data_IF_536588533161
#
_entry.id   IF_536588533161
#
_cell.length_a   1.000
_cell.length_b   1.000
_cell.length_c   1.000
_cell.angle_alpha   90.00
_cell.angle_beta   90.00
_cell.angle_gamma   90.00
#
_symmetry.space_group_name_H-M   'P 1'
#
loop_
_entity.id
_entity.type
_entity.pdbx_description
1 polymer ?
#
# COMPACT_ATOMS: atom_id res chain seq x y z
N UNK A 1 7.59 3.33 1.49
CA UNK A 1 7.28 4.22 0.28
C UNK A 1 8.21 5.53 0.27
N UNK A 2 8.72 5.64 -1.40
CA UNK A 2 9.98 6.67 -1.34
C UNK A 2 10.64 7.06 -2.89
N UNK A 3 11.77 7.48 -2.90
CA UNK A 3 11.80 7.67 -4.11
C UNK A 3 13.48 7.07 -4.36
N UNK A 4 14.00 7.35 -5.46
CA UNK A 4 15.70 7.26 -6.29
C UNK A 4 15.76 9.13 -6.19
N UNK A 5 16.67 9.03 -5.32
CA UNK A 5 17.29 10.85 -5.59
C UNK A 5 18.01 11.16 -6.29
N UNK A 6 18.59 10.03 -7.02
CA UNK A 6 18.77 10.57 -8.35
C UNK A 6 18.18 9.68 -9.85
N UNK A 7 17.96 10.40 -10.09
CA UNK A 7 17.17 9.82 -11.54
C UNK A 7 18.08 8.95 -12.59
N UNK A 8 19.27 9.74 -12.63
CA UNK A 8 20.29 8.67 -13.79
C UNK A 8 20.66 7.08 -13.48
N UNK A 9 20.57 7.26 -11.89
CA UNK A 9 21.08 6.40 -11.17
C UNK A 9 19.68 5.17 -10.55
N UNK A 10 18.32 5.44 -11.45
CA UNK A 10 17.44 5.12 -11.01
C UNK A 10 17.19 3.30 -11.07
N UNK A 11 18.08 2.84 -12.24
CA UNK A 11 18.53 1.57 -12.63
C UNK A 11 18.91 0.26 -11.78
N UNK A 12 20.41 1.36 -11.49
CA UNK A 12 20.86 0.79 -9.67
C UNK A 12 20.33 1.00 -8.59
N UNK A 13 19.27 1.65 -8.28
CA UNK A 13 18.55 1.92 -7.07
C UNK A 13 17.43 0.58 -7.05
N UNK A 14 16.88 0.41 -8.44
CA UNK A 14 16.43 -0.24 -8.54
C UNK A 14 16.54 -2.05 -8.63
N UNK A 15 17.74 -2.00 -9.00
CA UNK A 15 18.52 -3.50 -9.14
C UNK A 15 19.00 -3.58 -7.60
N UNK A 16 19.46 -2.27 -6.59
CA UNK A 16 19.85 -2.94 -5.22
C UNK A 16 18.62 -3.50 -4.70
N UNK A 17 17.62 -2.75 -4.98
CA UNK A 17 16.17 -3.16 -3.99
C UNK A 17 15.58 -4.62 -4.42
N UNK A 18 16.15 -5.36 -5.65
CA UNK A 18 15.83 -6.85 -6.12
C UNK A 18 16.98 -7.20 -5.43
N UNK A 19 17.84 -7.28 -5.93
CA UNK A 19 19.07 -8.22 -5.76
C UNK A 19 19.78 -8.06 -4.15
N UNK A 20 19.52 -7.03 -3.40
CA UNK A 20 19.89 -6.80 -1.40
C UNK A 20 18.57 -6.54 -1.04
N UNK A 21 18.46 -5.14 -0.98
CA UNK A 21 17.28 -5.07 -0.03
C UNK A 21 16.25 -5.72 0.24
N UNK A 22 15.76 -6.41 -0.39
CA UNK A 22 14.16 -7.50 -0.54
C UNK A 22 15.02 -8.54 0.15
N UNK A 23 15.78 -9.59 -0.51
CA UNK A 23 16.19 -10.51 0.11
C UNK A 23 17.04 -10.40 1.83
N UNK A 24 17.42 -9.43 1.72
CA UNK A 24 18.15 -8.79 3.39
C UNK A 24 16.87 -9.01 4.39
N UNK A 25 15.60 -7.63 4.06
CA UNK A 25 14.56 -8.31 4.93
C UNK A 25 13.70 -8.92 4.88
N UNK A 26 13.58 -9.98 4.12
CA UNK A 26 13.05 -10.84 3.82
C UNK A 26 13.75 -12.21 4.25
N UNK A 27 15.07 -12.24 4.59
CA UNK A 27 16.15 -13.30 4.85
C UNK A 27 15.65 -13.97 6.15
N UNK A 28 15.71 -13.12 7.22
CA UNK A 28 15.62 -13.37 8.40
C UNK A 28 14.71 -12.21 9.17
N UNK A 29 14.28 -12.61 10.31
CA UNK A 29 13.49 -11.34 10.87
C UNK A 29 11.96 -11.49 10.71
N UNK A 30 11.13 -10.42 11.36
CA UNK A 30 9.67 -10.84 11.34
C UNK A 30 9.08 -10.33 9.86
N UNK A 31 10.03 -9.65 8.41
CA UNK A 31 9.64 -9.33 7.31
C UNK A 31 9.23 -10.68 6.35
N UNK A 32 7.85 -10.76 5.53
CA UNK A 32 8.24 -11.75 4.21
C UNK A 32 7.21 -10.84 3.24
N UNK A 33 7.70 -11.97 2.17
CA UNK A 33 6.63 -11.92 0.73
C UNK A 33 6.45 -10.12 0.63
N UNK A 34 8.13 -9.71 0.29
CA UNK A 34 8.99 -8.34 -0.75
C UNK A 34 8.22 -8.54 -1.21
N UNK A 35 7.41 -7.03 -2.20
CA UNK A 35 6.79 -6.66 -3.38
C UNK A 35 7.16 -5.22 -3.36
N UNK A 36 7.65 -4.82 -4.53
CA UNK A 36 7.51 -3.21 -4.83
C UNK A 36 6.29 -3.02 -6.03
N UNK A 37 6.25 -1.71 -5.92
CA UNK A 37 5.29 -0.92 -7.12
C UNK A 37 5.66 0.52 -7.12
N UNK A 38 5.29 0.57 -8.78
CA UNK A 38 5.90 2.16 -8.81
C UNK A 38 4.34 3.05 -9.06
N UNK A 39 4.44 4.01 -8.95
CA UNK A 39 3.39 4.61 -8.60
C UNK A 39 2.76 5.59 -10.44
N UNK A 40 2.24 4.98 -10.93
CA UNK A 40 1.95 5.51 -12.49
C UNK A 40 0.92 6.56 -12.60
N UNK A 41 0.38 7.05 -12.00
CA UNK A 41 0.08 8.54 -12.03
C UNK A 41 0.50 9.37 -10.48
N UNK A 42 1.91 9.60 -10.55
CA UNK A 42 2.59 10.75 -9.68
C UNK A 42 2.86 11.70 -9.90
N UNK A 43 1.81 12.67 -9.10
CA UNK A 43 1.50 14.08 -8.75
C UNK A 43 2.94 14.52 -7.62
N UNK A 44 3.23 15.60 -7.94
CA UNK A 44 4.39 16.92 -7.19
C UNK A 44 3.79 16.40 -5.37
N UNK A 45 4.94 15.58 -4.90
CA UNK A 45 4.88 15.49 -3.53
C UNK A 45 4.44 13.82 -2.77
N UNK A 46 4.23 13.39 -3.99
CA UNK A 46 3.63 11.87 -3.93
C UNK A 46 5.23 11.10 -4.10
N UNK A 47 4.83 9.49 -3.47
CA UNK A 47 6.32 8.78 -3.52
C UNK A 47 6.22 8.03 -4.53
N UNK A 48 7.27 7.95 -5.33
CA UNK A 48 7.51 6.83 -6.36
C UNK A 48 7.01 5.80 -6.24
N UNK A 49 8.05 4.57 -5.50
CA UNK A 49 7.56 3.80 -5.24
C UNK A 49 6.99 3.43 -4.00
N UNK A 50 5.97 2.22 -3.78
CA UNK A 50 6.13 1.62 -2.60
C UNK A 50 6.70 0.28 -2.31
N UNK A 51 7.40 -0.11 -1.57
CA UNK A 51 7.67 -1.62 -1.07
C UNK A 51 6.08 -2.33 0.23
N UNK A 52 6.03 -3.44 -0.18
CA UNK A 52 5.28 -4.24 0.73
C UNK A 52 5.47 -5.36 1.18
N UNK A 53 5.42 -5.69 2.42
CA UNK A 53 6.26 -6.97 3.51
C UNK A 53 5.04 -7.29 4.26
N UNK A 54 5.00 -8.52 4.22
CA UNK A 54 3.94 -9.39 4.97
C UNK A 54 4.90 -9.63 6.52
N UNK A 55 3.92 -9.79 7.69
CA UNK A 55 4.59 -10.17 9.22
C UNK A 55 3.58 -10.85 9.60
N UNK A 56 3.59 -11.90 10.52
CA UNK A 56 2.84 -12.73 11.48
C UNK A 56 3.34 -12.10 12.90
N UNK A 57 3.74 -11.05 13.45
CA UNK A 57 3.99 -10.60 13.88
C UNK A 57 3.04 -9.65 15.25
N UNK A 58 2.47 -10.05 16.21
CA UNK A 58 1.67 -9.70 17.15
C UNK A 58 1.66 -8.17 17.49
N UNK A 59 3.00 -8.17 17.95
CA UNK A 59 3.47 -6.90 18.44
C UNK A 59 4.25 -5.94 17.82
N UNK A 60 3.86 -5.02 16.79
CA UNK A 60 4.28 -4.17 15.85
C UNK A 60 5.46 -3.28 16.09
N UNK A 61 5.23 -2.88 17.19
CA UNK A 61 6.29 -2.30 18.34
C UNK A 61 7.97 -2.85 18.02
N UNK A 62 7.30 -4.10 18.62
CA UNK A 62 8.68 -4.96 18.78
C UNK A 62 9.19 -5.45 17.47
N UNK A 63 8.41 -5.92 16.44
CA UNK A 63 8.38 -6.32 15.30
C UNK A 63 9.62 -5.01 14.40
N UNK A 64 9.20 -3.73 14.78
CA UNK A 64 9.70 -2.30 14.23
C UNK A 64 10.81 -2.59 15.09
N UNK A 65 11.42 -2.64 16.46
CA UNK A 65 12.45 -2.67 16.65
C UNK A 65 13.33 -3.44 15.72
N UNK A 66 13.32 -4.67 16.24
CA UNK A 66 14.05 -5.66 15.38
C UNK A 66 14.38 -5.56 13.74
N UNK A 67 13.25 -4.95 13.20
CA UNK A 67 13.55 -4.71 11.60
C UNK A 67 14.48 -3.17 11.82
N UNK A 68 14.59 -2.02 12.96
CA UNK A 68 15.28 -0.84 12.48
C UNK A 68 16.45 -1.48 12.91
N UNK A 69 16.79 -2.40 13.83
CA UNK A 69 17.89 -2.89 14.23
C UNK A 69 18.79 -3.82 13.25
N UNK A 70 18.27 -4.54 12.58
CA UNK A 70 18.46 -5.30 11.29
C UNK A 70 19.31 -4.36 10.38
N UNK A 71 18.36 -3.15 10.28
CA UNK A 71 18.29 -2.16 9.02
C UNK A 71 19.86 -1.90 9.61
N UNK A 72 20.39 -1.23 10.50
CA UNK A 72 21.66 -1.16 11.26
C UNK A 72 22.79 -1.51 10.84
N UNK A 73 22.55 -3.25 11.10
CA UNK A 73 23.75 -4.13 11.21
C UNK A 73 23.85 -3.91 9.55
N UNK A 74 22.93 -3.58 8.23
CA UNK A 74 22.96 -4.16 6.79
C UNK A 74 23.75 -2.90 6.39
N UNK A 75 23.59 -1.66 7.17
CA UNK A 75 24.08 -0.64 6.74
C UNK A 75 25.78 -0.92 7.30
N UNK A 76 25.94 -1.23 8.32
CA UNK A 76 27.24 -0.63 8.66
C UNK A 76 28.03 -2.34 8.31
N UNK A 77 27.47 -3.08 7.93
CA UNK A 77 27.84 -4.27 6.52
C UNK A 77 27.87 -3.43 5.15
N UNK A 78 27.48 -2.25 4.69
CA UNK A 78 27.63 -1.81 3.40
C UNK A 78 26.73 -2.24 2.23
N UNK A 79 25.66 -2.78 2.63
CA UNK A 79 24.42 -3.46 2.49
C UNK A 79 23.31 -2.42 2.09
N UNK A 80 23.86 -0.99 2.23
CA UNK A 80 22.72 0.17 1.84
C UNK A 80 23.14 0.83 0.68
N UNK A 81 22.04 1.56 0.58
CA UNK A 81 22.39 2.71 -0.97
C UNK A 81 22.12 3.84 -0.50
N UNK A 82 23.19 4.84 -0.98
CA UNK A 82 23.13 6.17 -0.65
C UNK A 82 21.48 6.86 -1.79
N UNK A 83 21.43 5.67 -2.58
CA UNK A 83 20.18 6.31 -3.48
C UNK A 83 18.59 6.44 -2.51
N UNK A 84 18.61 5.60 -1.48
CA UNK A 84 17.12 5.48 -1.59
C UNK A 84 16.56 6.85 -0.29
N UNK A 85 15.74 7.78 -0.74
CA UNK A 85 15.37 8.55 0.16
C UNK A 85 13.88 7.80 0.21
N UNK A 86 13.90 7.98 1.58
CA UNK A 86 12.41 7.15 2.56
C UNK A 86 11.32 8.60 2.94
N UNK A 87 10.62 8.67 2.81
CA UNK A 87 9.40 9.32 2.44
C UNK A 87 8.27 8.49 3.71
N UNK A 88 8.22 7.35 3.96
CA UNK A 88 7.42 6.76 4.87
C UNK A 88 7.54 5.17 4.97
N UNK A 89 7.71 4.83 6.52
CA UNK A 89 7.83 3.37 6.62
C UNK A 89 6.75 2.93 8.12
N UNK A 90 6.07 2.00 7.71
CA UNK A 90 4.82 1.75 8.76
C UNK A 90 4.62 0.73 8.48
N UNK A 91 4.49 0.06 9.96
CA UNK A 91 4.01 -1.54 9.92
C UNK A 91 2.29 -0.65 10.52
N UNK A 92 1.35 -1.69 9.16
CA UNK A 92 -0.33 -1.27 9.90
C UNK A 92 -0.75 -2.94 10.46
N UNK A 93 -1.56 -2.80 11.16
CA UNK A 93 -2.52 -4.10 11.42
C UNK A 93 -3.42 -4.80 10.91
N UNK A 94 -4.02 -5.53 10.07
CA UNK A 94 -4.89 -6.18 9.44
C UNK A 94 -5.89 -6.38 10.09
N UNK A 95 -7.65 -5.34 10.10
CA UNK A 95 -8.60 -5.33 10.34
C UNK A 95 -9.30 -6.04 9.48
N UNK A 96 -9.27 -6.58 8.11
CA UNK A 96 -10.15 -7.12 7.46
C UNK A 96 -9.50 -7.89 6.32
N UNK A 97 -9.88 -8.99 5.26
CA UNK A 97 -9.59 -8.82 3.80
C UNK A 97 -11.21 -9.64 3.41
N UNK A 98 -11.18 -9.63 1.99
CA UNK A 98 -12.21 -10.00 1.41
C UNK A 98 -11.92 -10.11 -0.43
N UNK A 99 -12.00 -10.76 -1.38
CA UNK A 99 -11.63 -11.39 -2.29
C UNK A 99 -12.96 -12.40 -2.73
N UNK A 100 -13.08 -11.59 -4.56
CA UNK A 100 -13.97 -11.95 -5.12
C UNK A 100 -13.38 -12.85 -6.55
N UNK A 101 -12.10 -12.90 -6.08
CA UNK A 101 -11.12 -13.52 -7.23
C UNK A 101 -11.11 -14.94 -7.08
N UNK A 102 -10.69 -15.77 -8.06
CA UNK A 102 -10.41 -17.32 -8.44
C UNK A 102 -9.32 -17.37 -7.52
N UNK A 103 -8.70 -18.55 -6.98
CA UNK A 103 -7.55 -18.56 -6.19
C UNK A 103 -6.70 -18.46 -7.25
N UNK A 104 -5.21 -17.98 -7.22
CA UNK A 104 -4.02 -17.63 -8.08
C UNK A 104 -4.68 -16.31 -9.01
N UNK A 105 -5.60 -15.71 -9.39
CA UNK A 105 -6.15 -14.40 -10.01
C UNK A 105 -4.20 -13.30 -9.66
N UNK A 106 -3.76 -13.24 -10.88
CA UNK A 106 -2.50 -12.25 -10.82
C UNK A 106 -2.50 -10.45 -10.57
N UNK A 107 -2.00 -10.24 -9.33
CA UNK A 107 -1.47 -9.08 -8.95
C UNK A 107 -0.91 -8.38 -9.98
N UNK A 108 -1.00 -7.36 -10.67
CA UNK A 108 -0.79 -6.36 -11.97
C UNK A 108 -0.34 -5.22 -11.31
N UNK A 109 -1.41 -4.78 -10.59
CA UNK A 109 -1.73 -3.23 -9.84
C UNK A 109 -2.44 -3.41 -8.84
N UNK A 110 -2.29 -1.67 -7.97
CA UNK A 110 -3.25 -1.90 -6.56
C UNK A 110 -3.58 -0.52 -6.83
N UNK A 111 -4.60 -0.42 -6.21
CA UNK A 111 -5.07 1.06 -5.27
C UNK A 111 -4.64 0.93 -3.91
N UNK A 112 -4.13 2.04 -3.72
CA UNK A 112 -3.79 1.95 -2.40
C UNK A 112 -4.23 3.37 -2.14
N UNK A 113 -5.07 2.93 -0.85
CA UNK A 113 -5.98 4.27 -0.07
C UNK A 113 -5.54 4.63 1.08
N UNK A 114 -5.18 5.58 1.93
CA UNK A 114 -4.78 5.88 3.42
C UNK A 114 -6.19 6.92 3.57
N UNK A 115 -6.79 7.26 4.73
CA UNK A 115 -7.79 8.19 5.08
C UNK A 115 -7.84 8.27 6.80
N UNK A 116 -8.05 9.47 7.15
CA UNK A 116 -8.80 9.25 8.20
C UNK A 116 -10.54 9.33 8.69
N UNK A 117 -10.78 9.11 9.64
CA UNK A 117 -12.28 9.70 9.88
C UNK A 117 -12.20 11.15 10.16
N UNK A 118 -13.08 12.46 9.61
CA UNK A 118 -13.01 14.04 9.84
C UNK A 118 -13.95 13.86 11.57
N UNK A 119 -14.57 12.97 12.10
CA UNK A 119 -14.64 13.07 13.59
C UNK A 119 -14.75 11.51 14.00
N UNK A 120 -13.75 12.03 14.72
CA UNK A 120 -13.68 10.23 15.47
C UNK A 120 -14.33 9.84 16.13
N UNK A 121 -15.60 10.67 16.85
CA UNK A 121 -16.40 9.82 17.40
C UNK A 121 -17.43 8.83 16.15
N UNK A 122 -17.27 9.03 15.22
CA UNK A 122 -17.94 8.44 14.17
C UNK A 122 -17.18 6.95 13.00
N UNK A 123 -15.50 6.75 13.79
CA UNK A 123 -14.85 5.55 13.15
C UNK A 123 -15.52 4.55 13.09
N UNK A 124 -16.36 4.23 13.62
CA UNK A 124 -17.29 3.08 13.92
C UNK A 124 -18.07 2.82 12.76
N UNK A 125 -19.02 3.88 12.70
CA UNK A 125 -19.72 4.70 10.80
C UNK A 125 -18.90 4.23 10.14
N UNK A 126 -17.59 5.08 9.87
CA UNK A 126 -16.56 4.81 8.43
C UNK A 126 -16.44 3.47 8.18
N UNK A 127 -16.31 2.81 9.57
CA UNK A 127 -15.50 1.26 9.42
C UNK A 127 -16.78 0.29 8.70
N UNK A 128 -17.87 0.48 9.16
CA UNK A 128 -18.69 -0.03 8.89
C UNK A 128 -19.45 0.14 7.43
N UNK A 129 -19.58 1.73 7.35
CA UNK A 129 -19.49 1.91 5.51
C UNK A 129 -18.55 1.46 4.44
N UNK A 130 -17.09 1.25 5.15
CA UNK A 130 -16.33 0.90 4.08
C UNK A 130 -16.34 -0.43 3.60
N UNK A 131 -16.52 -1.63 5.15
CA UNK A 131 -16.84 -2.91 4.74
C UNK A 131 -18.28 -3.43 4.13
N UNK A 132 -19.18 -2.93 4.73
CA UNK A 132 -20.76 -3.38 4.12
C UNK A 132 -20.75 -2.56 2.89
N UNK A 133 -20.31 -1.15 2.36
CA UNK A 133 -21.07 -0.89 1.43
C UNK A 133 -19.79 -0.70 0.45
N UNK A 134 -19.18 0.15 0.83
CA UNK A 134 -17.74 0.57 0.10
C UNK A 134 -16.91 -0.57 -0.89
N UNK A 135 -16.33 -1.56 -0.24
CA UNK A 135 -15.89 -2.25 -0.39
C UNK A 135 -16.37 -3.63 -1.43
N UNK A 136 -17.53 -3.95 -1.23
CA UNK A 136 -18.50 -4.62 -2.01
C UNK A 136 -19.05 -3.73 -3.23
N UNK A 137 -19.57 -2.80 -3.60
CA UNK A 137 -19.55 -1.67 -4.16
C UNK A 137 -18.03 -1.85 -5.40
N UNK A 138 -17.01 -1.85 -4.61
CA UNK A 138 -15.46 -1.67 -5.69
C UNK A 138 -15.11 -3.17 -6.06
N UNK A 139 -15.66 -4.26 -5.57
CA UNK A 139 -15.58 -5.69 -6.12
C UNK A 139 -16.51 -6.44 -6.90
N UNK A 140 -17.95 -5.79 -6.46
CA UNK A 140 -18.98 -5.60 -7.83
C UNK A 140 -18.47 -4.95 -9.44
N UNK A 141 -18.27 -4.33 -9.06
CA UNK A 141 -17.60 -3.43 -10.23
C UNK A 141 -17.01 -4.15 -11.42
N UNK A 142 -16.33 -5.13 -10.86
CA UNK A 142 -15.27 -5.92 -11.64
C UNK A 142 -13.95 -5.35 -11.71
N UNK A 143 -13.55 -3.77 -11.25
CA UNK A 143 -12.31 -3.48 -11.69
C UNK A 143 -10.93 -4.06 -10.46
N UNK A 144 -11.51 -4.15 -9.40
CA UNK A 144 -10.33 -5.07 -8.31
C UNK A 144 -11.54 -6.55 -7.66
N UNK A 145 -10.54 -6.89 -7.78
CA UNK A 145 -10.54 -8.68 -7.44
C UNK A 145 -10.30 -8.96 -5.91
N UNK A 146 -9.85 -8.05 -5.16
CA UNK A 146 -9.15 -8.42 -3.87
C UNK A 146 -9.05 -6.83 -3.04
N UNK A 147 -9.59 -7.05 -1.83
CA UNK A 147 -9.75 -6.02 -1.29
C UNK A 147 -8.92 -6.11 0.41
N UNK A 148 -8.17 -5.09 1.06
CA UNK A 148 -7.59 -5.15 2.32
C UNK A 148 -7.99 -4.13 3.15
N UNK A 149 -8.12 -4.42 4.39
CA UNK A 149 -8.07 -3.37 5.40
C UNK A 149 -7.01 -3.29 6.54
N UNK A 150 -6.59 -2.08 6.92
CA UNK A 150 -5.69 -1.79 7.62
C UNK A 150 -5.25 -1.09 8.69
N UNK A 151 -5.23 -1.21 10.43
CA UNK A 151 -5.55 -0.33 10.63
C UNK A 151 -3.94 0.62 10.92
N UNK A 152 -3.20 1.73 11.17
CA UNK A 152 -2.15 2.08 11.18
C UNK A 152 -1.91 2.81 12.93
N UNK A 153 -1.61 2.09 13.67
CA UNK A 153 -1.58 2.93 15.08
C UNK A 153 -0.85 4.09 15.28
N UNK A 154 0.06 4.37 14.23
CA UNK A 154 0.77 5.87 14.41
C UNK A 154 0.24 6.46 13.30
N UNK A 155 -1.02 7.24 13.02
CA UNK A 155 -0.90 7.88 11.89
C UNK A 155 -0.13 9.39 11.42
N UNK A 156 -0.02 9.80 10.48
CA UNK A 156 0.91 11.31 10.02
C UNK A 156 -0.11 11.52 9.17
N UNK A 157 0.19 12.66 8.10
CA UNK A 157 -0.58 13.49 7.43
C UNK A 157 -0.05 12.45 5.75
N UNK A 158 0.77 12.27 5.83
CA UNK A 158 1.04 11.22 4.93
C UNK A 158 0.26 9.67 4.60
N UNK A 159 -0.25 8.97 5.91
CA UNK A 159 -0.87 8.09 6.22
C UNK A 159 -1.48 8.03 7.25
N UNK A 160 -2.35 7.87 6.76
CA UNK A 160 -3.78 7.96 7.98
C UNK A 160 -3.98 6.91 9.06
N UNK A 161 -4.86 6.78 9.62
CA UNK A 161 -5.14 5.70 10.55
C UNK A 161 -5.63 4.76 9.93
N UNK A 162 -6.49 4.43 8.91
CA UNK A 162 -6.89 3.81 8.25
C UNK A 162 -6.19 3.40 6.73
N UNK A 163 -6.31 2.06 6.36
CA UNK A 163 -5.54 2.11 5.00
C UNK A 163 -6.54 0.84 4.49
N UNK A 164 -6.40 1.33 2.69
CA UNK A 164 -7.31 0.27 2.25
C UNK A 164 -6.30 -0.08 0.80
N UNK A 165 -6.33 -1.46 0.65
CA UNK A 165 -5.36 -1.77 -0.52
C UNK A 165 -6.32 -2.49 -1.29
N UNK A 166 -6.45 -2.14 -3.05
CA UNK A 166 -7.32 -3.38 -3.93
C UNK A 166 -6.26 -3.83 -4.55
N UNK A 167 -6.63 -4.95 -4.90
CA UNK A 167 -5.77 -5.92 -6.02
C UNK A 167 -6.82 -5.79 -7.66
N UNK A 168 -5.89 -5.65 -8.28
CA UNK A 168 -6.22 -5.99 -9.62
C UNK A 168 -5.26 -6.27 -10.67
N UNK A 169 -5.90 -7.36 -11.53
CA UNK A 169 -5.06 -8.01 -12.69
C UNK A 169 -4.75 -6.61 -13.88
N UNK A 170 -5.68 -5.89 -14.01
CA UNK A 170 -5.80 -4.70 -14.77
C UNK A 170 -4.89 -4.15 -14.89
N UNK A 171 -4.69 -3.21 -15.97
CA UNK A 171 -3.78 -1.82 -16.28
C UNK A 171 -4.25 -0.56 -14.72
N UNK A 172 -3.64 -0.16 -14.40
CA UNK A 172 -3.77 0.89 -13.37
C UNK A 172 -4.33 2.08 -13.85
N UNK A 173 -4.57 2.39 -15.15
CA UNK A 173 -5.18 3.73 -15.53
C UNK A 173 -6.34 3.15 -15.73
N UNK A 174 -6.79 1.40 -16.30
CA UNK A 174 -8.03 1.06 -16.69
C UNK A 174 -9.04 0.67 -15.30
N UNK A 175 -8.09 0.47 -14.04
CA UNK A 175 -8.89 -0.19 -13.27
C UNK A 175 -9.09 1.06 -12.00
N UNK A 176 -8.26 2.31 -11.86
CA UNK A 176 -8.79 3.58 -11.70
C UNK A 176 -9.74 4.06 -12.60
N UNK A 177 -9.92 4.77 -13.62
CA UNK A 177 -10.40 5.14 -14.52
C UNK A 177 -12.70 4.21 -14.50
N UNK A 178 -12.33 3.06 -14.66
CA UNK A 178 -13.61 2.14 -14.66
C UNK A 178 -14.17 2.40 -13.05
N UNK A 179 -13.53 2.11 -11.97
CA UNK A 179 -13.96 2.81 -10.50
C UNK A 179 -14.14 4.07 -10.70
N UNK A 180 -13.95 5.22 -10.83
CA UNK A 180 -14.42 6.29 -10.69
C UNK A 180 -15.42 6.22 -11.61
N UNK A 181 -15.97 5.68 -12.94
CA UNK A 181 -17.15 5.74 -13.46
C UNK A 181 -17.94 5.56 -12.94
N UNK A 182 -17.80 4.92 -11.80
CA UNK A 182 -18.96 4.03 -11.23
C UNK A 182 -19.61 5.05 -9.75
N UNK A 183 -18.46 6.22 -9.47
CA UNK A 183 -19.33 7.08 -8.84
C UNK A 183 -20.42 7.98 -8.67
N UNK A 184 -20.98 8.14 -9.84
CA UNK A 184 -22.56 8.85 -9.88
C UNK A 184 -23.68 7.91 -9.73
N UNK A 185 -23.63 5.99 -10.09
CA UNK A 185 -24.58 5.32 -9.68
C UNK A 185 -24.08 5.09 -8.36
N UNK A 186 -23.47 4.74 -7.63
CA UNK A 186 -23.00 4.05 -6.22
C UNK A 186 -23.74 6.00 -5.66
N UNK A 187 -23.60 7.03 -6.02
CA UNK A 187 -24.10 8.14 -4.98
C UNK A 187 -25.45 8.27 -5.58
N UNK A 188 -26.19 7.37 -6.25
CA UNK A 188 -27.16 8.20 -6.61
C UNK A 188 -28.21 6.71 -5.80
N UNK A 189 -27.32 5.57 -5.27
CA UNK A 189 -27.58 4.28 -4.88
C UNK A 189 -27.42 5.10 -3.27
N UNK A 190 -27.16 6.16 -2.76
CA UNK A 190 -26.75 6.47 -1.50
C UNK A 190 -25.50 5.83 -1.44
N UNK A 191 -24.42 5.43 -1.29
CA UNK A 191 -23.44 4.82 -1.20
C UNK A 191 -22.16 5.75 -0.96
N UNK A 192 -22.59 6.94 -1.36
CA UNK A 192 -21.10 7.99 -0.90
C UNK A 192 -21.27 7.51 0.53
N UNK A 193 -20.26 8.43 1.33
CA UNK A 193 -20.13 9.14 2.56
C UNK A 193 -19.24 10.60 2.31
N UNK A 194 -19.30 11.31 3.44
CA UNK A 194 -19.05 12.32 4.06
C UNK A 194 -17.78 11.94 5.43
N UNK A 195 -17.99 11.10 5.79
CA UNK A 195 -16.67 10.71 7.05
C UNK A 195 -15.50 10.37 6.64
N UNK A 196 -14.62 10.08 5.66
CA UNK A 196 -13.61 10.24 5.26
C UNK A 196 -12.58 11.44 4.71
N UNK A 197 -11.66 11.46 5.23
CA UNK A 197 -10.45 12.60 4.51
C UNK A 197 -9.64 11.68 4.01
N UNK A 198 -9.27 11.68 2.82
CA UNK A 198 -8.26 11.45 2.40
C UNK A 198 -6.41 11.99 2.47
N UNK A 199 -5.92 11.14 3.12
CA UNK A 199 -4.52 11.53 2.96
C UNK A 199 -3.74 10.63 2.33
N UNK A 200 -3.70 9.99 1.29
CA UNK A 200 -2.97 9.54 0.15
C UNK A 200 -3.88 8.52 -0.71
N UNK A 201 -3.37 8.86 -1.61
CA UNK A 201 -4.13 7.84 -2.96
C UNK A 201 -2.97 7.69 -4.22
N UNK A 202 -2.94 6.44 -3.89
CA UNK A 202 -1.78 5.67 -5.08
C UNK A 202 -2.24 4.82 -6.47
N UNK A 203 -2.11 4.93 -7.54
CA UNK A 203 -2.33 3.79 -8.46
C UNK A 203 -1.16 3.09 -8.89
N UNK A 204 -0.98 2.02 -8.48
CA UNK A 204 0.36 1.47 -8.29
C UNK A 204 0.42 0.44 -9.29
N UNK A 205 1.35 0.52 -9.92
CA UNK A 205 2.08 -0.61 -11.03
C UNK A 205 3.05 -1.99 -10.42
N UNK A 206 2.72 -2.74 -10.48
CA UNK A 206 3.55 -3.87 -9.78
C UNK A 206 4.84 -4.24 -10.31
N UNK A 207 6.31 -4.02 -9.59
CA UNK A 207 7.56 -4.39 -10.64
C UNK A 207 7.96 -5.44 -10.47
N UNK A 208 8.44 -6.07 -11.67
CA UNK A 208 8.71 -7.66 -11.53
C UNK A 208 10.44 -7.23 -11.54
N UNK A 209 11.14 -8.34 -10.66
CA UNK A 209 12.26 -8.07 -10.71
C UNK A 209 13.36 -8.21 -12.23
N UNK A 210 13.95 -7.16 -12.10
CA UNK A 210 15.14 -7.15 -13.29
C UNK A 210 15.91 -8.24 -13.40
N UNK A 211 15.63 -9.37 -14.15
CA UNK A 211 16.48 -10.34 -14.20
C UNK A 211 18.23 -10.27 -14.98
#
# INVERSE_FOLDING_TARGET
MGNCKDPEREEEYNRWYDEVHIPDATSQGPLRNGVRFVNAEQEPGQPKYLALYETDAEDLVAARSVVSEMAGRLRDAGRSTDLSESLLTAMVKSIGSTSSATAGKAVRSLLFVSLDCKDPDREEELSHWHGEVHQPDVLESGFYHSAYRYENPNPSDRLGKFVAIYETDLDPQTASAGTRSMWPKWNAMGHGNDLGILRTRLILHRLTPQL
#
